data_IF_919990744280
#
_entry.id   IF_919990744280
#
_cell.length_a   1.000
_cell.length_b   1.000
_cell.length_c   1.000
_cell.angle_alpha   90.00
_cell.angle_beta   90.00
_cell.angle_gamma   90.00
#
_symmetry.space_group_name_H-M   'P 1'
#
loop_
_entity.id
_entity.type
_entity.pdbx_description
1 polymer ?
#
# COMPACT_ATOMS: atom_id res chain seq x y z
N UNK A 1 37.78 29.29 28.00
CA UNK A 1 36.05 29.74 27.89
C UNK A 1 35.96 30.28 26.54
N UNK A 2 36.60 31.34 26.00
CA UNK A 2 36.04 32.09 24.33
C UNK A 2 36.28 31.13 23.38
N UNK A 3 37.70 30.64 22.99
CA UNK A 3 38.02 29.32 22.64
C UNK A 3 37.10 28.42 22.32
N UNK A 4 36.93 27.70 23.37
CA UNK A 4 35.98 26.59 23.30
C UNK A 4 34.47 27.08 23.00
N UNK A 5 33.85 27.97 23.44
CA UNK A 5 32.79 28.57 22.99
C UNK A 5 33.00 28.39 21.38
N UNK A 6 33.73 28.97 20.94
CA UNK A 6 34.09 28.76 18.88
C UNK A 6 33.96 27.57 19.06
N UNK A 7 34.95 26.55 18.81
CA UNK A 7 35.07 25.55 18.57
C UNK A 7 33.45 24.62 18.73
N UNK A 8 32.71 24.68 19.88
CA UNK A 8 31.81 24.15 20.40
C UNK A 8 30.36 24.45 18.85
N UNK A 9 30.19 26.24 18.57
CA UNK A 9 29.60 26.49 17.49
C UNK A 9 30.51 25.68 16.18
N UNK A 10 31.26 25.94 15.94
CA UNK A 10 32.07 25.72 14.54
C UNK A 10 31.55 23.79 14.19
N UNK A 11 31.82 23.28 15.69
CA UNK A 11 31.14 21.86 15.49
C UNK A 11 29.85 21.77 15.35
N UNK A 12 28.78 22.78 15.95
CA UNK A 12 27.42 22.41 15.36
C UNK A 12 27.32 22.95 14.39
N UNK A 13 27.99 23.90 13.52
CA UNK A 13 27.54 24.19 12.32
C UNK A 13 27.97 23.17 11.57
N UNK A 14 28.55 22.40 11.57
CA UNK A 14 29.69 21.42 10.95
C UNK A 14 28.61 20.30 11.01
N UNK A 15 28.16 19.98 12.20
CA UNK A 15 27.07 18.83 12.37
C UNK A 15 26.06 19.39 11.50
N UNK A 16 25.43 20.49 11.32
CA UNK A 16 24.22 20.90 10.80
C UNK A 16 24.44 21.07 9.32
N UNK A 17 25.30 21.08 8.70
CA UNK A 17 25.33 20.92 7.14
C UNK A 17 25.83 20.08 6.85
N UNK A 18 26.30 19.24 7.84
CA UNK A 18 26.60 17.86 7.20
C UNK A 18 24.96 16.73 6.96
N UNK A 19 24.21 17.09 8.28
CA UNK A 19 22.87 17.14 8.61
C UNK A 19 21.68 17.25 7.01
N UNK A 20 22.17 18.33 6.85
CA UNK A 20 21.54 19.30 5.72
C UNK A 20 21.88 18.49 4.63
N UNK A 21 23.49 18.15 4.37
CA UNK A 21 23.40 17.38 3.21
C UNK A 21 23.02 16.47 3.05
N UNK A 22 23.25 15.71 3.97
CA UNK A 22 22.65 13.87 4.09
C UNK A 22 20.84 13.68 3.89
N UNK A 23 20.11 14.81 4.19
CA UNK A 23 18.68 14.82 3.88
C UNK A 23 18.30 15.38 2.60
N UNK A 24 19.01 16.67 1.76
CA UNK A 24 19.35 16.73 0.30
C UNK A 24 19.40 15.06 -0.62
N UNK A 25 20.50 14.51 -0.07
CA UNK A 25 21.20 13.02 -0.72
C UNK A 25 19.65 12.12 -0.67
N UNK A 26 19.59 12.12 0.40
CA UNK A 26 18.18 11.25 1.20
C UNK A 26 17.24 11.41 0.13
N UNK A 27 16.71 12.75 -0.06
CA UNK A 27 15.54 13.25 -1.06
C UNK A 27 15.62 12.81 -2.48
N UNK A 28 17.09 13.26 -2.84
CA UNK A 28 17.61 12.51 -4.08
C UNK A 28 17.59 11.29 -4.52
N UNK A 29 17.85 10.30 -3.68
CA UNK A 29 17.38 8.95 -4.07
C UNK A 29 16.21 8.53 -3.71
N UNK A 30 15.02 9.51 -3.05
CA UNK A 30 13.66 9.02 -2.51
C UNK A 30 13.19 9.15 -4.37
N UNK A 31 13.56 10.53 -4.55
CA UNK A 31 12.77 10.81 -6.01
C UNK A 31 13.59 10.04 -6.91
N UNK A 32 15.10 9.75 -7.25
CA UNK A 32 15.14 8.71 -8.13
C UNK A 32 14.59 7.27 -8.09
N UNK A 33 13.97 6.66 -7.03
CA UNK A 33 13.34 5.74 -6.61
C UNK A 33 11.85 5.48 -7.25
N UNK A 34 11.50 7.12 -6.88
CA UNK A 34 9.87 6.91 -6.75
C UNK A 34 9.89 7.35 -8.79
N UNK A 35 10.82 7.98 -9.73
CA UNK A 35 11.09 7.89 -10.59
C UNK A 35 11.40 6.24 -11.65
N UNK A 36 12.34 5.77 -10.93
CA UNK A 36 12.01 3.98 -11.34
C UNK A 36 11.26 3.85 -11.31
N UNK A 37 10.32 3.58 -10.07
CA UNK A 37 9.09 3.21 -9.81
C UNK A 37 7.76 3.27 -11.00
N UNK A 38 8.17 4.74 -11.12
CA UNK A 38 7.01 5.35 -12.27
C UNK A 38 7.67 5.18 -13.43
N UNK A 39 8.54 5.03 -13.97
CA UNK A 39 9.51 4.55 -15.47
C UNK A 39 9.24 3.03 -15.56
N UNK A 40 9.08 2.28 -14.72
CA UNK A 40 9.16 1.00 -14.79
C UNK A 40 7.84 -0.14 -14.77
N UNK A 41 6.71 0.39 -13.74
CA UNK A 41 5.35 0.22 -13.75
C UNK A 41 4.20 0.93 -14.42
N UNK A 42 4.53 2.41 -14.15
CA UNK A 42 3.07 2.80 -14.43
C UNK A 42 3.58 3.71 -16.50
N UNK A 43 4.62 3.76 -17.16
CA UNK A 43 4.38 3.94 -17.84
C UNK A 43 4.57 3.31 -19.22
N UNK A 44 5.02 2.14 -18.89
CA UNK A 44 4.80 0.97 -19.51
C UNK A 44 2.78 0.45 -20.09
N UNK A 45 2.45 0.54 -19.07
CA UNK A 45 1.05 0.37 -18.88
C UNK A 45 0.39 1.14 -19.68
N UNK A 46 0.50 2.35 -19.42
CA UNK A 46 0.00 3.86 -19.61
C UNK A 46 0.36 4.48 -21.86
N UNK A 47 1.27 3.56 -22.08
CA UNK A 47 1.89 3.27 -23.35
C UNK A 47 1.40 2.43 -23.93
N UNK A 48 0.88 1.38 -23.67
CA UNK A 48 -0.05 -0.15 -23.91
C UNK A 48 -1.25 0.68 -23.76
N UNK A 49 -2.04 1.17 -23.06
CA UNK A 49 -3.81 1.73 -23.26
C UNK A 49 -3.70 3.01 -24.12
N UNK A 50 -2.40 3.80 -24.45
CA UNK A 50 -2.59 4.81 -25.29
C UNK A 50 -2.37 4.41 -26.52
N UNK A 51 -1.01 2.91 -27.05
CA UNK A 51 -1.19 2.23 -28.08
C UNK A 51 -2.92 1.50 -28.59
N UNK A 52 -3.14 1.09 -27.58
CA UNK A 52 -5.17 0.90 -27.85
C UNK A 52 -5.82 1.70 -27.93
N UNK A 53 -5.53 2.55 -27.65
CA UNK A 53 -6.70 4.07 -28.09
C UNK A 53 -6.35 4.13 -29.26
N UNK A 54 -5.09 4.54 -30.20
CA UNK A 54 -4.92 4.94 -31.16
C UNK A 54 -5.12 4.12 -32.27
N UNK A 55 -4.75 3.00 -31.85
CA UNK A 55 -5.15 1.31 -32.34
C UNK A 55 -6.72 1.52 -32.82
N UNK A 56 -7.28 1.68 -31.84
CA UNK A 56 -9.32 1.79 -31.68
C UNK A 56 -9.03 2.84 -32.98
N UNK A 57 -8.65 3.99 -33.15
CA UNK A 57 -9.41 5.18 -33.54
C UNK A 57 -8.60 4.95 -35.65
N UNK A 58 -7.84 3.63 -35.73
CA UNK A 58 -7.73 3.54 -37.04
C UNK A 58 -6.06 4.22 -37.02
N UNK A 59 -5.41 4.33 -36.27
CA UNK A 59 -3.80 4.57 -36.22
C UNK A 59 -3.07 3.55 -36.16
N UNK A 60 -2.77 2.98 -37.02
CA UNK A 60 -1.12 1.87 -37.02
C UNK A 60 -0.19 2.26 -36.60
N UNK A 61 0.05 3.53 -36.98
CA UNK A 61 1.53 4.06 -36.23
C UNK A 61 1.90 4.37 -35.13
N UNK A 62 1.93 3.18 -34.16
CA UNK A 62 2.17 3.36 -32.82
C UNK A 62 3.32 2.36 -32.43
N UNK A 63 4.17 2.73 -31.89
CA UNK A 63 5.32 2.05 -31.07
C UNK A 63 5.01 1.24 -29.78
N UNK A 64 5.05 0.13 -29.65
CA UNK A 64 4.74 -0.75 -28.35
C UNK A 64 6.11 -1.34 -27.68
N UNK A 65 6.34 -0.35 -26.40
CA UNK A 65 7.66 -1.15 -25.97
C UNK A 65 7.36 -2.24 -25.48
N UNK A 66 7.98 -3.04 -25.39
CA UNK A 66 7.92 -4.62 -24.66
C UNK A 66 9.17 -4.77 -23.83
N UNK A 67 9.30 -4.53 -22.36
CA UNK A 67 10.36 -4.65 -21.63
C UNK A 67 10.01 -5.32 -20.68
N UNK A 68 10.52 -6.53 -20.13
CA UNK A 68 10.11 -7.51 -18.76
C UNK A 68 9.32 -8.91 -19.07
N UNK A 69 9.02 -9.60 -18.39
CA UNK A 69 8.20 -10.59 -18.01
C UNK A 69 6.84 -10.77 -17.66
N UNK A 70 6.97 -9.16 -16.64
CA UNK A 70 5.86 -9.58 -16.15
C UNK A 70 4.09 -9.19 -16.71
N UNK A 71 3.22 -9.23 -15.78
CA UNK A 71 1.75 -9.14 -16.45
C UNK A 71 1.87 -7.48 -17.61
N UNK A 72 2.78 -6.75 -17.31
CA UNK A 72 1.96 -5.29 -17.95
C UNK A 72 3.08 -5.68 -19.18
N UNK A 73 4.23 -6.32 -19.27
CA UNK A 73 4.73 -6.73 -20.79
C UNK A 73 3.67 -7.88 -21.38
N UNK A 74 3.36 -8.46 -20.90
CA UNK A 74 2.32 -9.45 -21.45
C UNK A 74 1.14 -8.75 -22.04
N UNK A 75 0.58 -7.32 -21.43
CA UNK A 75 -0.58 -6.47 -22.16
C UNK A 75 0.29 -5.74 -23.56
N UNK A 76 1.32 -5.20 -23.50
CA UNK A 76 2.35 -4.73 -23.91
C UNK A 76 2.23 -6.16 -25.61
N UNK A 77 3.07 -7.23 -25.38
CA UNK A 77 2.92 -8.16 -26.36
C UNK A 77 1.75 -8.34 -26.96
N UNK A 78 0.56 -8.75 -26.15
CA UNK A 78 -0.68 -9.02 -26.56
C UNK A 78 -1.14 -7.33 -27.64
N UNK A 79 -0.71 -5.90 -27.38
CA UNK A 79 -0.81 -5.37 -28.13
C UNK A 79 -0.22 -4.74 -29.53
N UNK A 80 1.10 -5.76 -29.45
CA UNK A 80 2.03 -5.47 -30.09
C UNK A 80 1.51 -6.56 -31.48
N UNK A 81 0.94 -7.61 -31.09
CA UNK A 81 0.70 -8.66 -31.66
C UNK A 81 -0.48 -8.50 -32.43
N UNK A 82 -1.32 -7.28 -32.12
CA UNK A 82 -2.82 -7.45 -32.31
C UNK A 82 -2.29 -6.19 -33.61
N UNK A 83 -1.46 -5.34 -33.32
CA UNK A 83 -1.36 -4.07 -34.19
C UNK A 83 -0.47 -5.19 -35.21
N UNK A 84 0.54 -6.09 -35.00
CA UNK A 84 0.88 -6.83 -36.17
C UNK A 84 0.09 -7.50 -37.43
N UNK A 85 -1.14 -8.02 -36.57
CA UNK A 85 -2.58 -8.82 -37.33
C UNK A 85 -3.00 -7.58 -38.52
N UNK A 86 -3.45 -6.27 -37.44
CA UNK A 86 -3.56 -5.16 -38.47
C UNK A 86 -2.70 -4.37 -39.03
N UNK A 87 -1.67 -4.12 -39.46
CA UNK A 87 -0.81 -4.14 -40.40
C UNK A 87 -0.92 -5.16 -41.47
N UNK A 88 -0.85 -6.32 -40.92
CA UNK A 88 -0.77 -7.63 -42.17
C UNK A 88 -2.39 -7.75 -42.80
N UNK A 89 -3.61 -7.11 -42.26
CA UNK A 89 -4.44 -7.34 -42.61
C UNK A 89 -4.81 -6.08 -43.84
N UNK A 90 -4.03 -4.90 -43.25
CA UNK A 90 -4.12 -3.98 -45.28
C UNK A 90 -2.93 -4.35 -46.01
N UNK A 91 -1.85 -5.25 -45.93
CA UNK A 91 -1.25 -5.67 -46.92
C UNK A 91 -1.70 -7.02 -47.89
N UNK A 92 -2.47 -7.55 -47.02
CA UNK A 92 -3.15 -8.55 -47.88
C UNK A 92 -4.31 -7.91 -48.78
N UNK A 93 -4.61 -6.81 -49.31
CA UNK A 93 -5.84 -6.10 -49.58
C UNK A 93 -5.39 -6.69 -52.01
N UNK A 94 -4.63 -7.70 -51.74
CA UNK A 94 -4.54 -8.19 -52.96
C UNK A 94 -4.92 -10.30 -53.10
N UNK A 95 -4.60 -10.40 -52.09
CA UNK A 95 -4.91 -12.06 -52.44
C UNK A 95 -6.23 -12.20 -51.61
N UNK A 96 -7.05 -11.63 -51.01
CA UNK A 96 -8.34 -11.64 -50.11
C UNK A 96 -9.36 -12.53 -49.97
N UNK A 97 -9.90 -13.08 -51.00
CA UNK A 97 -11.11 -13.50 -51.06
C UNK A 97 -11.15 -15.26 -50.48
N UNK A 98 -10.04 -15.90 -50.67
CA UNK A 98 -10.06 -16.70 -49.58
C UNK A 98 -9.28 -17.28 -48.43
N UNK A 99 -8.69 -15.71 -47.76
CA UNK A 99 -7.90 -15.97 -46.34
C UNK A 99 -8.96 -15.17 -45.53
N UNK A 100 -10.22 -14.67 -46.07
CA UNK A 100 -10.64 -13.42 -45.26
C UNK A 100 -11.37 -14.51 -43.98
N UNK A 101 -11.81 -15.69 -43.85
CA UNK A 101 -12.60 -16.53 -43.04
C UNK A 101 -11.67 -17.31 -41.99
N UNK A 102 -10.39 -17.01 -42.40
CA UNK A 102 -8.92 -17.64 -41.45
C UNK A 102 -9.06 -16.57 -40.24
N UNK A 103 -8.75 -15.23 -40.68
CA UNK A 103 -8.20 -13.91 -40.60
C UNK A 103 -9.31 -13.64 -39.25
N UNK A 104 -10.65 -13.99 -39.81
CA UNK A 104 -11.48 -13.11 -38.72
C UNK A 104 -11.82 -14.49 -37.56
N UNK A 105 -11.44 -15.48 -37.68
CA UNK A 105 -11.67 -16.69 -36.81
C UNK A 105 -10.12 -16.31 -35.83
N UNK A 106 -9.02 -16.32 -36.32
CA UNK A 106 -8.40 -15.48 -35.44
C UNK A 106 -8.36 -14.31 -34.61
N UNK A 107 -8.51 -13.48 -35.16
CA UNK A 107 -8.85 -12.40 -34.88
C UNK A 107 -10.37 -12.65 -33.27
N UNK A 108 -11.16 -12.99 -33.86
CA UNK A 108 -12.25 -13.62 -32.60
C UNK A 108 -11.40 -14.65 -31.74
N UNK A 109 -10.38 -15.33 -31.68
CA UNK A 109 -9.85 -16.16 -31.11
C UNK A 109 -8.77 -15.46 -30.33
N UNK A 110 -8.28 -14.77 -30.79
CA UNK A 110 -7.21 -13.67 -30.21
C UNK A 110 -8.24 -12.74 -28.81
N UNK A 111 -9.27 -12.01 -29.21
CA UNK A 111 -10.35 -11.42 -28.36
C UNK A 111 -10.62 -12.38 -27.71
N UNK A 112 -10.96 -13.69 -27.99
CA UNK A 112 -11.31 -14.78 -27.04
C UNK A 112 -10.64 -15.49 -25.63
N UNK A 113 -9.11 -15.01 -26.08
CA UNK A 113 -8.06 -15.20 -25.18
C UNK A 113 -7.61 -14.08 -24.40
N UNK A 114 -7.95 -12.68 -25.11
CA UNK A 114 -7.76 -11.54 -24.34
C UNK A 114 -8.88 -11.34 -23.01
N UNK A 115 -10.24 -11.96 -23.54
CA UNK A 115 -11.04 -11.86 -22.91
C UNK A 115 -11.08 -13.13 -21.33
N UNK A 116 -10.15 -14.26 -21.02
CA UNK A 116 -9.94 -15.04 -20.04
C UNK A 116 -8.98 -14.25 -19.08
N UNK A 117 -8.39 -12.81 -19.31
CA UNK A 117 -8.13 -12.26 -17.81
C UNK A 117 -8.90 -11.76 -17.71
N UNK A 118 -10.18 -11.52 -18.00
CA UNK A 118 -11.24 -11.11 -17.02
C UNK A 118 -11.71 -11.48 -16.15
N UNK A 119 -12.85 -11.01 -15.15
CA UNK A 119 -13.96 -11.77 -14.00
C UNK A 119 -14.77 -12.44 -14.79
N UNK A 120 -15.48 -13.54 -14.40
CA UNK A 120 -16.33 -14.73 -14.82
C UNK A 120 -17.64 -13.47 -15.37
N UNK A 121 -18.18 -12.83 -14.75
CA UNK A 121 -19.38 -12.23 -15.74
C UNK A 121 -18.89 -11.51 -16.73
N UNK A 122 -18.19 -10.59 -16.56
CA UNK A 122 -17.58 -9.72 -17.72
C UNK A 122 -16.88 -10.75 -19.01
N UNK A 123 -16.28 -11.95 -19.07
CA UNK A 123 -15.86 -12.94 -19.91
C UNK A 123 -16.93 -13.00 -20.57
N UNK A 124 -18.61 -13.43 -19.51
CA UNK A 124 -19.70 -13.61 -20.12
C UNK A 124 -19.99 -12.95 -21.15
N UNK A 125 -20.24 -11.48 -20.98
CA UNK A 125 -21.17 -10.50 -21.91
C UNK A 125 -20.37 -10.51 -22.59
N UNK A 126 -18.61 -9.99 -22.65
CA UNK A 126 -18.27 -10.17 -23.58
C UNK A 126 -18.19 -11.24 -24.94
N UNK A 127 -18.14 -12.94 -24.44
CA UNK A 127 -18.66 -13.49 -24.96
C UNK A 127 -19.61 -13.58 -26.12
N UNK A 128 -20.84 -13.38 -25.03
CA UNK A 128 -21.96 -12.43 -25.70
C UNK A 128 -21.94 -11.64 -27.16
N UNK A 129 -21.09 -10.49 -26.50
CA UNK A 129 -20.97 -9.16 -27.60
C UNK A 129 -20.52 -10.40 -29.17
N UNK A 130 -19.91 -11.06 -28.48
CA UNK A 130 -18.66 -11.49 -29.83
C UNK A 130 -19.53 -12.41 -30.51
N UNK A 131 -20.33 -13.19 -29.96
CA UNK A 131 -21.18 -14.65 -30.78
C UNK A 131 -21.97 -13.34 -31.39
N UNK A 132 -22.71 -12.53 -30.73
CA UNK A 132 -23.70 -11.39 -31.66
C UNK A 132 -23.01 -10.97 -32.72
N UNK A 133 -21.70 -10.59 -32.40
CA UNK A 133 -21.21 -10.34 -33.82
C UNK A 133 -21.18 -11.28 -34.86
N UNK A 134 -20.50 -12.66 -34.68
CA UNK A 134 -20.30 -13.68 -35.25
C UNK A 134 -21.55 -13.66 -36.11
N UNK A 135 -22.99 -13.52 -35.10
CA UNK A 135 -24.58 -13.77 -35.85
C UNK A 135 -25.08 -12.67 -37.42
N UNK A 136 -24.16 -11.51 -36.53
CA UNK A 136 -24.76 -10.66 -37.46
C UNK A 136 -23.82 -10.29 -38.99
N UNK A 137 -22.97 -10.80 -38.76
CA UNK A 137 -21.75 -11.23 -40.01
C UNK A 137 -22.41 -12.11 -40.65
N UNK A 138 -22.39 -13.80 -40.05
CA UNK A 138 -23.30 -14.51 -41.41
C UNK A 138 -24.93 -14.08 -41.85
N UNK A 139 -25.50 -12.74 -40.97
CA UNK A 139 -26.53 -12.70 -41.72
C UNK A 139 -26.32 -11.70 -42.34
N UNK A 140 -25.42 -10.72 -42.97
CA UNK A 140 -25.16 -9.64 -43.52
C UNK A 140 -24.18 -10.61 -44.92
N UNK A 141 -23.35 -12.09 -44.70
CA UNK A 141 -22.87 -12.79 -45.82
C UNK A 141 -24.10 -12.81 -46.89
N UNK A 142 -25.10 -13.63 -46.17
CA UNK A 142 -25.76 -13.92 -46.77
C UNK A 142 -26.89 -12.63 -47.82
N UNK A 143 -27.10 -11.38 -47.41
CA UNK A 143 -27.54 -10.01 -48.11
C UNK A 143 -26.33 -9.81 -49.17
N UNK A 144 -25.14 -9.78 -48.62
CA UNK A 144 -24.36 -9.21 -50.04
C UNK A 144 -23.54 -9.71 -51.55
N UNK A 145 -24.47 -10.36 -51.66
CA UNK A 145 -23.58 -10.53 -52.84
C UNK A 145 -23.16 -9.32 -53.74
N UNK A 146 -24.05 -8.09 -54.03
CA UNK A 146 -23.66 -6.95 -54.30
C UNK A 146 -23.45 -5.61 -53.84
N UNK A 147 -22.93 -5.32 -52.82
CA UNK A 147 -22.01 -4.31 -52.10
C UNK A 147 -20.63 -4.33 -51.37
N UNK A 148 -19.78 -3.99 -52.69
CA UNK A 148 -18.19 -4.05 -51.99
C UNK A 148 -17.89 -2.89 -50.87
N UNK A 149 -18.16 -2.22 -51.08
CA UNK A 149 -17.68 -0.83 -49.82
C UNK A 149 -18.42 -0.27 -48.23
N UNK A 150 -19.34 -0.83 -47.92
CA UNK A 150 -19.92 -0.49 -46.71
C UNK A 150 -19.39 -1.53 -45.52
N UNK A 151 -18.43 -2.95 -45.61
CA UNK A 151 -17.75 -3.81 -44.82
C UNK A 151 -16.75 -3.82 -44.28
N UNK A 152 -16.23 -2.95 -44.82
CA UNK A 152 -14.33 -2.46 -44.25
C UNK A 152 -14.99 -1.50 -42.98
N UNK A 153 -15.93 -0.25 -43.23
CA UNK A 153 -16.03 0.42 -42.15
C UNK A 153 -16.51 0.06 -40.86
N UNK A 154 -17.52 -1.21 -40.98
CA UNK A 154 -18.38 -2.26 -39.55
C UNK A 154 -17.62 -2.74 -39.12
N UNK A 155 -16.67 -3.89 -39.69
CA UNK A 155 -15.52 -4.32 -38.95
C UNK A 155 -14.68 -3.81 -38.10
N UNK A 156 -13.98 -2.85 -38.54
CA UNK A 156 -13.45 -1.70 -38.08
C UNK A 156 -14.09 -0.78 -36.96
N UNK A 157 -15.00 -0.61 -37.31
CA UNK A 157 -16.41 0.14 -35.88
C UNK A 157 -16.33 -1.13 -35.03
N UNK A 158 -16.85 -2.21 -35.39
CA UNK A 158 -16.96 -3.04 -34.18
C UNK A 158 -15.82 -3.73 -33.18
N UNK A 159 -14.68 -3.60 -34.21
CA UNK A 159 -13.53 -4.04 -33.18
C UNK A 159 -13.10 -2.37 -32.38
N UNK A 160 -13.14 -1.18 -33.17
CA UNK A 160 -12.60 -0.10 -32.44
C UNK A 160 -13.74 -0.17 -30.58
N UNK A 161 -14.85 -0.66 -30.92
CA UNK A 161 -16.23 -0.60 -29.98
C UNK A 161 -15.89 -1.78 -28.61
N UNK A 162 -15.07 -3.27 -29.50
CA UNK A 162 -14.32 -3.37 -28.62
C UNK A 162 -13.58 -3.88 -27.67
N UNK A 163 -12.52 -3.11 -28.22
CA UNK A 163 -11.71 -3.05 -27.92
C UNK A 163 -11.29 -1.28 -26.75
N UNK A 164 -12.64 -0.23 -27.00
CA UNK A 164 -13.04 0.60 -26.13
C UNK A 164 -13.21 0.07 -25.01
N UNK A 165 -14.16 -0.93 -25.06
CA UNK A 165 -15.25 -1.96 -24.02
C UNK A 165 -13.53 -2.69 -23.12
N UNK A 166 -12.82 -3.05 -23.89
CA UNK A 166 -11.73 -4.10 -23.37
C UNK A 166 -10.80 -2.96 -21.85
N UNK A 167 -10.69 -1.87 -23.28
CA UNK A 167 -9.54 -1.04 -22.02
C UNK A 167 -10.37 -0.40 -20.80
N UNK A 168 -12.29 0.41 -21.19
CA UNK A 168 -12.66 0.59 -19.82
C UNK A 168 -12.87 -0.49 -18.69
N UNK A 169 -12.71 -1.96 -19.39
CA UNK A 169 -12.81 -3.04 -18.37
C UNK A 169 -11.36 -3.11 -17.31
N UNK A 170 -10.49 -3.02 -18.31
CA UNK A 170 -8.76 -3.02 -17.41
C UNK A 170 -8.61 -1.81 -17.16
N UNK A 171 -8.95 -0.80 -17.23
CA UNK A 171 -9.01 0.68 -16.42
C UNK A 171 -9.36 0.35 -14.94
N UNK A 172 -11.09 -0.21 -15.04
CA UNK A 172 -11.49 -0.64 -14.07
C UNK A 172 -11.06 -1.48 -13.12
N UNK A 173 -10.39 -2.74 -13.56
CA UNK A 173 -9.81 -3.67 -12.50
C UNK A 173 -9.11 -3.00 -12.23
N UNK A 174 -7.82 -2.00 -12.98
CA UNK A 174 -7.14 -1.57 -12.23
C UNK A 174 -6.99 -0.73 -10.56
N UNK A 175 -7.60 0.25 -11.32
CA UNK A 175 -8.92 1.11 -10.04
C UNK A 175 -9.32 -0.05 -8.96
N UNK A 176 -9.92 -0.67 -9.29
CA UNK A 176 -9.88 -1.54 -8.01
C UNK A 176 -9.04 -2.72 -7.49
N UNK A 177 -8.13 -3.06 -8.31
CA UNK A 177 -6.55 -3.41 -7.33
C UNK A 177 -5.64 -2.50 -6.61
N UNK A 178 -5.85 -1.20 -7.16
CA UNK A 178 -5.27 -0.12 -6.27
C UNK A 178 -6.35 -0.19 -5.02
N UNK A 179 -7.41 0.16 -4.90
CA UNK A 179 -8.09 -0.24 -3.57
C UNK A 179 -8.53 -1.19 -3.02
N UNK A 180 -8.42 -2.09 -3.55
CA UNK A 180 -7.89 -3.33 -2.49
C UNK A 180 -6.38 -3.24 -1.90
N UNK A 181 -5.52 -3.34 -2.78
CA UNK A 181 -4.34 -3.13 -2.01
C UNK A 181 -4.27 -1.91 -1.37
N UNK A 182 -4.90 -0.56 -1.38
CA UNK A 182 -4.80 0.32 -0.36
C UNK A 182 -5.61 -0.38 0.74
N UNK A 183 -6.63 -0.99 0.70
CA UNK A 183 -7.94 -0.79 2.27
C UNK A 183 -6.99 -2.16 2.80
N UNK A 184 -6.14 -3.54 2.16
CA UNK A 184 -5.49 -4.10 2.37
C UNK A 184 -4.38 -3.71 3.96
N UNK A 185 -3.80 -2.54 3.33
CA UNK A 185 -2.71 -1.90 3.58
C UNK A 185 -3.24 -1.14 5.13
N UNK A 186 -4.17 -0.97 5.54
CA UNK A 186 -5.02 -0.74 6.34
C UNK A 186 -5.15 -1.68 7.80
N UNK A 187 -4.91 -2.59 7.02
CA UNK A 187 -4.85 -4.17 8.31
C UNK A 187 -3.97 -4.91 8.25
N UNK A 188 -3.05 -4.99 6.96
CA UNK A 188 -1.36 -5.14 7.31
C UNK A 188 -0.87 -4.28 6.95
N UNK A 189 -0.06 -3.58 8.05
CA UNK A 189 1.37 -2.24 7.96
C UNK A 189 2.32 -2.94 7.11
N UNK A 190 2.71 -2.22 5.99
CA UNK A 190 4.07 -2.46 5.52
C UNK A 190 5.23 -2.76 5.67
N UNK A 191 5.09 -1.86 7.09
CA UNK A 191 6.20 -2.33 7.78
C UNK A 191 6.47 -3.63 8.24
N UNK A 192 5.75 -4.37 8.72
CA UNK A 192 5.66 -5.26 8.80
C UNK A 192 5.80 -6.82 7.75
N UNK A 193 5.76 -6.46 6.60
CA UNK A 193 6.61 -7.29 5.32
C UNK A 193 7.64 -6.64 5.14
N UNK A 194 8.07 -5.52 5.40
CA UNK A 194 10.07 -4.97 5.81
C UNK A 194 10.35 -5.95 6.47
N UNK A 195 9.67 -6.07 7.87
CA UNK A 195 10.56 -6.59 8.93
C UNK A 195 10.69 -7.90 8.98
N UNK A 196 9.56 -8.70 7.87
CA UNK A 196 9.66 -10.10 8.05
C UNK A 196 10.80 -10.06 6.61
N UNK A 197 10.89 -9.30 6.57
CA UNK A 197 12.12 -9.35 4.67
C UNK A 197 10.99 -10.11 3.57
N UNK A 198 10.52 -9.88 3.58
CA UNK A 198 9.03 -9.81 2.29
C UNK A 198 8.70 -8.64 1.52
N UNK A 199 8.81 -8.84 0.15
CA UNK A 199 8.60 -8.19 -0.61
C UNK A 199 7.05 -7.64 -1.08
N UNK A 200 6.10 -8.83 -0.43
CA UNK A 200 4.95 -8.69 -0.50
C UNK A 200 4.13 -9.66 -0.21
N UNK A 201 2.84 -9.78 0.38
CA UNK A 201 2.30 -10.05 1.24
C UNK A 201 1.97 -11.62 0.40
N UNK A 202 1.63 -11.79 -0.59
CA UNK A 202 1.81 -13.05 -1.53
C UNK A 202 3.32 -13.92 -0.79
N UNK A 203 4.06 -12.83 -0.31
CA UNK A 203 5.23 -14.26 -0.28
C UNK A 203 5.40 -14.55 1.10
N UNK A 204 4.43 -14.46 1.97
CA UNK A 204 3.82 -14.48 3.41
C UNK A 204 3.60 -15.80 3.81
N UNK A 205 4.15 -16.97 4.42
CA UNK A 205 3.57 -18.28 4.76
C UNK A 205 3.53 -18.09 6.13
N UNK A 206 2.56 -18.83 6.34
CA UNK A 206 2.56 -19.76 8.04
C UNK A 206 3.82 -19.82 8.37
N UNK A 207 4.44 -19.70 9.80
CA UNK A 207 5.95 -20.44 10.64
C UNK A 207 6.70 -19.28 9.68
N UNK A 208 6.58 -18.32 8.79
CA UNK A 208 7.45 -16.68 8.59
C UNK A 208 8.22 -16.59 10.29
N UNK A 209 9.19 -16.32 10.24
CA UNK A 209 9.99 -15.81 11.49
C UNK A 209 10.92 -15.30 10.90
N UNK A 210 11.75 -13.99 11.90
CA UNK A 210 11.97 -13.44 11.82
C UNK A 210 13.10 -12.86 13.50
N UNK A 211 14.39 -12.70 14.03
CA UNK A 211 14.90 -12.47 15.11
C UNK A 211 14.95 -10.96 14.74
N UNK A 212 14.92 -9.82 15.48
CA UNK A 212 14.93 -8.81 15.58
C UNK A 212 15.55 -7.61 16.66
N UNK A 213 15.71 -6.90 16.58
CA UNK A 213 16.06 -6.11 18.03
C UNK A 213 15.14 -5.08 17.43
N UNK A 214 14.27 -4.88 18.70
CA UNK A 214 13.40 -3.91 17.79
C UNK A 214 12.45 -2.83 20.42
N UNK A 215 12.21 -1.81 20.00
CA UNK A 215 11.45 -1.02 20.53
C UNK A 215 10.06 -1.01 20.71
N UNK A 216 9.86 -1.24 21.57
CA UNK A 216 8.40 -1.69 21.75
C UNK A 216 7.60 -0.66 22.98
N UNK A 217 6.20 -0.03 22.48
CA UNK A 217 5.98 0.96 23.17
C UNK A 217 4.35 -0.02 23.34
N UNK A 218 3.95 -0.07 24.84
CA UNK A 218 2.20 -0.13 25.18
C UNK A 218 2.01 1.33 25.69
N UNK A 219 0.44 1.32 25.42
CA UNK A 219 0.05 2.39 26.17
C UNK A 219 -1.78 2.33 26.31
N UNK A 220 -1.76 2.12 27.43
CA UNK A 220 -2.94 2.23 28.14
C UNK A 220 -3.94 3.48 28.33
N UNK A 221 -5.08 3.54 28.42
CA UNK A 221 -6.14 4.33 29.26
C UNK A 221 -6.54 4.16 30.31
N UNK A 222 -6.38 5.58 31.16
CA UNK A 222 -6.30 5.19 32.63
C UNK A 222 -7.83 4.90 32.89
N UNK A 223 -8.64 3.95 33.87
CA UNK A 223 -9.86 3.12 34.19
C UNK A 223 -10.81 3.68 32.70
N UNK A 224 -10.33 3.02 31.96
CA UNK A 224 -11.24 2.76 30.77
C UNK A 224 -12.20 1.89 30.89
N UNK A 225 -12.43 1.09 31.67
CA UNK A 225 -13.62 0.01 32.14
C UNK A 225 -14.21 0.98 32.58
N UNK A 226 -14.15 1.81 33.60
CA UNK A 226 -15.14 3.10 34.01
C UNK A 226 -15.83 3.68 33.22
N UNK A 227 -15.01 4.63 32.28
CA UNK A 227 -15.34 5.26 30.86
C UNK A 227 -16.82 4.62 30.27
N UNK A 228 -15.86 3.24 29.75
CA UNK A 228 -16.43 2.60 28.80
C UNK A 228 -18.22 2.11 29.27
N UNK A 229 -18.09 1.27 30.70
CA UNK A 229 -19.32 1.33 31.28
C UNK A 229 -20.60 2.81 31.58
N UNK A 230 -20.06 3.78 31.58
CA UNK A 230 -20.79 5.32 31.25
C UNK A 230 -21.65 5.31 29.70
N UNK A 231 -20.70 4.78 29.04
CA UNK A 231 -21.12 4.95 27.10
C UNK A 231 -21.89 4.03 26.77
N UNK A 232 -22.78 4.52 25.91
CA UNK A 232 -23.67 3.36 25.08
C UNK A 232 -22.29 3.00 24.20
N UNK A 233 -22.60 1.46 23.69
CA UNK A 233 -21.73 1.05 22.80
C UNK A 233 -21.55 1.75 21.67
N UNK A 234 -22.25 2.30 20.99
CA UNK A 234 -21.82 3.08 19.28
C UNK A 234 -20.67 4.85 20.19
N UNK A 235 -21.00 4.89 21.49
CA UNK A 235 -20.34 6.46 21.97
C UNK A 235 -19.20 5.89 22.80
N UNK A 236 -18.92 4.70 23.31
CA UNK A 236 -17.48 4.35 23.52
C UNK A 236 -16.84 3.30 21.95
N UNK A 237 -17.27 2.88 20.84
CA UNK A 237 -16.44 3.25 19.38
C UNK A 237 -15.94 4.24 19.34
N UNK A 238 -17.01 5.71 19.38
CA UNK A 238 -16.41 6.85 19.04
C UNK A 238 -15.60 7.34 19.42
N UNK A 239 -15.71 7.71 21.34
CA UNK A 239 -14.49 7.57 21.71
C UNK A 239 -13.23 6.87 21.67
N UNK A 240 -13.03 5.92 21.58
CA UNK A 240 -11.57 4.79 21.13
C UNK A 240 -11.33 5.46 19.94
N UNK A 241 -11.89 5.68 18.72
CA UNK A 241 -11.44 6.49 17.55
C UNK A 241 -11.04 7.66 17.68
N UNK A 242 -11.56 8.70 18.31
CA UNK A 242 -11.43 9.87 18.36
C UNK A 242 -10.13 9.78 19.08
N UNK A 243 -9.70 9.10 20.26
CA UNK A 243 -8.57 9.18 21.28
C UNK A 243 -7.48 8.67 20.23
N UNK A 244 -7.94 7.26 19.38
CA UNK A 244 -7.08 6.43 18.76
C UNK A 244 -6.33 8.07 17.34
N UNK A 245 -7.00 8.39 16.86
CA UNK A 245 -6.89 9.32 15.99
C UNK A 245 -6.04 10.87 16.53
N UNK A 246 -6.41 10.90 17.62
CA UNK A 246 -5.12 12.31 18.38
C UNK A 246 -3.56 11.68 18.20
N UNK A 247 -3.77 10.14 18.75
CA UNK A 247 -2.26 9.78 19.36
C UNK A 247 -1.68 8.85 18.71
N UNK A 248 -2.33 8.18 17.61
CA UNK A 248 -1.53 7.33 16.85
C UNK A 248 -1.03 8.12 15.58
N UNK A 249 -0.86 8.99 14.77
CA UNK A 249 -0.21 10.11 14.55
C UNK A 249 1.50 9.92 14.35
N UNK A 250 1.38 10.13 16.14
CA UNK A 250 2.78 10.58 17.06
C UNK A 250 3.54 9.33 16.22
N UNK A 251 3.03 7.75 16.77
CA UNK A 251 3.82 6.66 16.35
C UNK A 251 4.33 6.43 14.80
N UNK A 252 3.52 6.68 13.91
CA UNK A 252 3.82 7.14 12.36
C UNK A 252 5.09 8.07 12.26
N UNK A 253 4.75 9.37 13.05
CA UNK A 253 5.81 10.46 12.87
C UNK A 253 7.12 10.19 12.63
N UNK A 254 7.09 9.11 14.61
CA UNK A 254 8.94 8.70 14.28
C UNK A 254 9.10 7.12 13.60
N UNK A 255 8.50 7.31 12.65
CA UNK A 255 8.99 5.67 11.98
C UNK A 255 8.23 4.36 12.63
N UNK A 256 7.61 4.65 13.61
CA UNK A 256 6.90 3.68 14.30
C UNK A 256 5.40 2.93 13.60
N UNK A 257 5.06 1.90 13.36
CA UNK A 257 3.90 1.21 13.57
C UNK A 257 3.06 0.86 14.32
N UNK A 258 1.91 0.73 14.52
CA UNK A 258 1.13 -0.52 15.14
C UNK A 258 0.83 -1.42 14.93
N UNK A 259 1.15 -2.40 16.00
CA UNK A 259 1.01 -4.10 15.42
C UNK A 259 -0.36 -4.15 15.45
N UNK A 260 -1.05 -3.75 16.99
CA UNK A 260 -2.08 -4.24 17.46
C UNK A 260 -3.12 -2.90 17.97
N UNK A 261 -4.50 -3.40 18.40
CA UNK A 261 -5.04 -2.66 19.01
C UNK A 261 -5.41 -3.80 19.90
N UNK A 262 -5.37 -3.72 21.56
CA UNK A 262 -5.76 -4.40 22.69
C UNK A 262 -6.95 -3.90 22.97
N UNK A 263 -8.05 -3.72 23.06
CA UNK A 263 -9.21 -2.78 23.55
C UNK A 263 -8.74 -1.27 23.05
N UNK A 264 -8.74 -0.43 24.30
CA UNK A 264 -7.82 1.20 24.46
C UNK A 264 -6.54 0.82 24.31
N UNK A 265 -5.88 -0.27 24.31
CA UNK A 265 -4.55 -0.22 24.48
C UNK A 265 -3.87 -0.33 23.16
N UNK A 266 -2.93 0.61 22.97
CA UNK A 266 -1.91 0.14 21.54
C UNK A 266 -1.16 -0.34 21.96
N UNK A 267 -0.13 -1.36 21.14
CA UNK A 267 1.26 -2.08 21.15
C UNK A 267 1.51 -1.46 19.58
N UNK A 268 2.44 -0.59 19.93
CA UNK A 268 3.34 -0.29 18.59
C UNK A 268 4.80 -0.61 18.54
N UNK A 269 5.35 -0.94 17.68
CA UNK A 269 6.86 -1.43 16.94
C UNK A 269 7.72 -0.25 16.55
N UNK A 270 9.36 -0.51 16.59
CA UNK A 270 9.54 0.68 16.59
C UNK A 270 11.30 -0.06 16.18
N UNK A 271 11.53 -0.03 14.56
CA UNK A 271 12.46 -1.14 14.10
C UNK A 271 14.00 -0.36 13.98
N UNK A 272 14.11 1.35 14.36
CA UNK A 272 14.89 1.89 13.81
C UNK A 272 15.37 2.26 15.27
N UNK A 273 15.53 3.22 15.81
CA UNK A 273 16.20 4.12 17.26
C UNK A 273 15.16 3.78 18.03
N UNK A 274 15.51 3.18 19.41
CA UNK A 274 14.48 3.40 20.76
C UNK A 274 14.20 4.67 21.17
N UNK A 275 15.10 5.81 20.68
CA UNK A 275 14.83 7.24 20.65
C UNK A 275 13.27 8.20 20.33
N UNK A 276 13.04 6.83 19.16
CA UNK A 276 12.04 7.28 18.31
C UNK A 276 10.46 6.60 19.01
N UNK A 277 10.49 5.83 19.67
CA UNK A 277 9.41 5.34 20.77
C UNK A 277 9.48 6.68 21.84
N UNK A 278 10.89 6.83 22.11
CA UNK A 278 10.26 7.86 23.53
C UNK A 278 9.74 9.02 22.63
N UNK A 279 10.26 9.60 22.19
CA UNK A 279 10.13 11.05 20.98
C UNK A 279 8.20 10.62 20.40
N UNK A 280 7.98 9.32 20.05
CA UNK A 280 6.39 9.50 19.84
C UNK A 280 5.34 9.06 20.93
N UNK A 281 6.15 9.08 22.21
CA UNK A 281 5.23 8.91 23.75
C UNK A 281 5.50 9.97 24.07
N UNK A 282 6.30 10.79 24.18
CA UNK A 282 6.45 12.57 24.27
C UNK A 282 5.14 13.10 23.12
N UNK A 283 5.14 13.04 22.24
CA UNK A 283 4.24 13.42 21.04
C UNK A 283 2.73 13.18 21.65
N UNK A 284 2.48 12.02 21.53
CA UNK A 284 0.99 11.41 22.43
C UNK A 284 0.53 12.15 23.08
N UNK A 285 1.62 12.44 24.68
CA UNK A 285 1.17 12.73 26.02
C UNK A 285 0.68 14.56 25.16
N UNK A 286 1.63 14.67 24.52
CA UNK A 286 1.19 16.20 24.15
C UNK A 286 0.36 16.62 23.56
N UNK A 287 0.27 15.35 22.65
CA UNK A 287 -1.47 15.43 21.62
C UNK A 287 -2.74 15.36 22.50
N UNK A 288 -2.67 14.36 23.38
CA UNK A 288 -3.27 14.03 24.42
C UNK A 288 -4.23 15.17 25.25
N UNK A 289 -3.16 15.78 25.57
CA UNK A 289 -3.32 17.65 26.44
C UNK A 289 -4.53 18.59 25.41
N UNK A 290 -3.68 18.16 24.19
CA UNK A 290 -4.84 18.89 23.43
C UNK A 290 -5.85 18.48 23.25
N UNK A 291 -6.46 17.45 23.14
CA UNK A 291 -7.47 16.48 22.81
C UNK A 291 -8.21 16.92 24.66
N UNK A 292 -7.58 16.67 25.63
CA UNK A 292 -8.20 17.21 26.86
C UNK A 292 -8.56 18.82 26.94
N UNK A 293 -7.60 19.65 26.22
CA UNK A 293 -8.57 20.92 26.28
C UNK A 293 -10.13 21.15 25.47
N UNK A 294 -9.82 20.25 24.51
CA UNK A 294 -10.98 20.18 23.71
C UNK A 294 -12.35 19.77 24.73
N UNK A 295 -12.21 18.38 25.27
CA UNK A 295 -13.00 17.17 26.08
C UNK A 295 -13.75 18.53 27.29
N UNK A 296 -12.47 19.41 27.51
CA UNK A 296 -12.61 20.30 28.98
C UNK A 296 -13.78 21.29 28.63
N UNK A 297 -13.61 22.08 27.01
CA UNK A 297 -14.46 23.04 26.34
C UNK A 297 -15.74 22.38 26.09
N UNK A 298 -15.91 21.06 25.79
CA UNK A 298 -16.90 20.52 25.72
C UNK A 298 -17.82 19.97 27.12
N UNK A 299 -17.26 19.81 28.32
CA UNK A 299 -17.59 19.40 29.35
C UNK A 299 -17.39 18.03 29.68
N UNK A 300 -16.67 17.57 28.83
CA UNK A 300 -16.22 16.03 29.13
C UNK A 300 -15.16 16.17 30.14
N UNK A 301 -15.05 14.72 30.55
CA UNK A 301 -13.51 14.29 31.53
C UNK A 301 -12.01 14.12 31.04
N UNK A 302 -11.09 14.57 31.30
CA UNK A 302 -9.92 14.49 30.74
C UNK A 302 -9.66 13.48 30.72
N UNK A 303 -8.64 12.61 29.92
CA UNK A 303 -8.01 11.21 29.60
C UNK A 303 -6.62 10.89 29.93
N UNK A 304 -6.61 10.10 30.64
CA UNK A 304 -5.33 9.84 31.38
C UNK A 304 -4.39 8.93 30.61
N UNK A 305 -3.29 8.72 30.05
CA UNK A 305 -2.66 7.32 29.35
C UNK A 305 -1.47 6.74 30.36
N UNK A 306 -0.97 5.72 30.32
CA UNK A 306 -0.14 5.08 30.55
C UNK A 306 1.29 4.48 29.50
N UNK A 307 2.31 4.50 29.86
CA UNK A 307 2.60 4.14 28.34
C UNK A 307 4.66 3.73 28.67
N UNK A 308 4.32 2.38 28.56
CA UNK A 308 5.93 1.10 28.99
C UNK A 308 6.34 0.98 27.66
N UNK A 309 7.89 1.32 27.57
CA UNK A 309 8.65 1.48 26.57
C UNK A 309 9.82 0.19 26.76
N UNK A 310 9.85 -0.88 25.98
CA UNK A 310 11.09 -1.74 26.42
C UNK A 310 12.00 -1.99 24.86
N UNK A 311 13.07 -1.83 25.10
CA UNK A 311 13.92 -2.36 23.54
C UNK A 311 14.73 -3.43 24.02
N UNK A 312 14.21 -4.53 23.11
CA UNK A 312 14.93 -5.72 23.26
C UNK A 312 15.24 -6.88 21.74
N UNK A 313 15.73 -7.91 22.28
CA UNK A 313 15.07 -9.10 20.98
C UNK A 313 13.81 -9.82 20.84
N UNK A 314 13.47 -9.52 19.79
CA UNK A 314 12.07 -10.10 19.72
C UNK A 314 11.81 -11.03 18.43
N UNK A 315 10.76 -12.12 18.63
CA UNK A 315 10.67 -12.50 17.53
C UNK A 315 9.68 -12.39 16.26
N UNK A 316 9.32 -12.07 15.61
CA UNK A 316 8.65 -11.48 15.12
C UNK A 316 8.27 -12.53 13.78
N UNK A 317 6.90 -13.05 13.81
CA UNK A 317 6.46 -14.11 12.91
C UNK A 317 4.53 -14.30 12.76
N UNK A 318 4.56 -14.95 11.50
CA UNK A 318 3.36 -15.14 11.20
C UNK A 318 2.87 -16.92 11.95
N UNK A 319 1.94 -16.12 12.68
CA UNK A 319 0.81 -17.44 13.53
C UNK A 319 -0.59 -17.37 13.27
N UNK A 320 -1.09 -18.74 13.86
CA UNK A 320 -2.57 -19.32 12.95
C UNK A 320 -2.54 -20.01 12.64
N UNK A 321 -3.50 -20.50 11.46
CA UNK A 321 -3.82 -21.33 10.45
C UNK A 321 -3.97 -21.09 8.82
N UNK A 322 -3.90 -22.11 7.96
CA UNK A 322 -3.80 -21.59 7.06
C UNK A 322 -4.79 -20.29 6.41
N UNK A 323 -5.94 -20.99 7.12
CA UNK A 323 -7.33 -19.58 6.29
C UNK A 323 -7.59 -18.41 7.19
N UNK A 324 -6.83 -18.48 8.47
CA UNK A 324 -6.09 -16.99 9.00
C UNK A 324 -5.00 -16.81 9.83
N UNK A 325 -4.13 -16.18 9.11
CA UNK A 325 -2.62 -15.81 9.77
C UNK A 325 -2.81 -14.09 10.14
N UNK A 326 -2.16 -14.19 11.16
CA UNK A 326 -2.09 -13.01 11.82
C UNK A 326 0.12 -12.82 12.20
N UNK A 327 -0.04 -11.11 11.74
CA UNK A 327 1.76 -10.97 12.12
C UNK A 327 1.70 -10.72 13.97
N UNK A 328 2.56 -11.35 14.21
CA UNK A 328 2.70 -11.42 15.69
C UNK A 328 4.31 -11.35 15.97
N UNK A 329 4.77 -10.68 17.25
CA UNK A 329 5.69 -10.78 18.21
C UNK A 329 5.51 -11.33 19.38
N UNK A 330 6.45 -12.35 19.59
CA UNK A 330 6.45 -12.97 20.78
C UNK A 330 8.02 -12.85 21.64
N UNK A 331 8.01 -12.20 22.85
CA UNK A 331 9.19 -12.19 23.71
C UNK A 331 8.71 -11.41 25.16
N UNK A 332 9.43 -11.91 25.73
CA UNK A 332 9.68 -11.52 27.10
C UNK A 332 10.08 -10.14 27.16
N UNK A 333 10.54 -9.17 26.15
CA UNK A 333 10.54 -7.46 25.46
C UNK A 333 9.22 -7.04 25.72
N UNK A 334 8.54 -7.70 25.15
CA UNK A 334 6.73 -7.30 24.71
C UNK A 334 6.06 -7.33 26.63
N UNK A 335 6.37 -8.63 26.83
CA UNK A 335 6.25 -8.92 28.17
C UNK A 335 6.34 -7.56 29.39
N UNK A 336 7.47 -7.23 29.10
CA UNK A 336 8.27 -6.02 30.15
C UNK A 336 7.54 -4.82 29.55
N UNK A 337 7.24 -4.72 28.29
CA UNK A 337 6.79 -3.14 27.71
C UNK A 337 5.51 -2.83 28.24
N UNK A 338 4.48 -4.45 28.83
CA UNK A 338 3.15 -4.04 29.08
C UNK A 338 3.16 -3.94 30.75
N UNK A 339 4.28 -4.66 31.34
CA UNK A 339 4.26 -4.46 32.89
C UNK A 339 5.06 -3.27 32.68
N UNK A 340 5.32 -2.78 32.18
CA UNK A 340 5.91 -1.66 32.52
C UNK A 340 5.25 0.23 32.13
N UNK A 341 4.11 -0.35 31.61
CA UNK A 341 3.12 0.22 31.12
C UNK A 341 1.92 0.37 32.70
N UNK A 342 1.72 -1.23 32.80
CA UNK A 342 1.09 -1.12 34.04
C UNK A 342 1.78 -0.61 35.62
N UNK A 343 2.69 -0.58 35.60
CA UNK A 343 3.49 0.25 36.67
C UNK A 343 3.44 1.60 36.45
N UNK A 344 3.21 2.25 35.36
CA UNK A 344 3.08 3.94 35.39
C UNK A 344 2.00 4.06 36.10
N UNK A 345 0.83 3.00 36.40
CA UNK A 345 -0.42 3.94 37.22
C UNK A 345 0.20 3.26 38.98
N UNK A 346 0.99 2.47 39.26
CA UNK A 346 1.75 2.75 40.44
C UNK A 346 2.53 3.70 40.88
N UNK A 347 3.25 3.94 40.05
CA UNK A 347 4.11 4.91 40.12
C UNK A 347 3.58 6.64 40.13
N UNK A 348 2.37 6.31 39.12
CA UNK A 348 1.48 8.16 39.48
C UNK A 348 2.17 8.57 38.03
N UNK A 349 3.27 7.98 37.20
CA UNK A 349 3.94 8.82 35.98
C UNK A 349 2.89 7.99 35.00
N UNK A 350 3.09 9.25 33.72
CA UNK A 350 2.91 8.68 32.53
C UNK A 350 3.34 7.93 31.22
N UNK A 351 4.46 7.82 31.85
CA UNK A 351 6.00 7.52 31.11
C UNK A 351 6.92 6.85 32.00
N UNK A 352 7.25 5.05 31.30
CA UNK A 352 8.48 4.54 31.99
C UNK A 352 8.76 3.72 30.58
N UNK A 353 10.50 4.05 30.98
CA UNK A 353 10.90 3.31 30.10
C UNK A 353 12.20 2.13 31.11
N UNK A 354 12.70 1.12 30.08
CA UNK A 354 13.60 0.11 30.98
C UNK A 354 14.50 0.64 30.78
N UNK A 355 15.27 -0.03 31.37
CA UNK A 355 17.29 0.05 31.35
C UNK A 355 17.76 -0.07 29.99
N UNK A 356 17.33 -1.60 29.58
CA UNK A 356 17.44 -1.11 28.06
C UNK A 356 17.48 0.14 27.24
N UNK A 357 16.63 0.36 27.23
CA UNK A 357 15.65 1.21 26.34
C UNK A 357 16.32 2.44 27.15
N UNK A 358 16.96 3.04 28.00
CA UNK A 358 17.85 4.10 28.75
C UNK A 358 19.12 3.98 28.25
N UNK A 359 19.66 2.92 28.22
CA UNK A 359 21.13 3.03 27.51
C UNK A 359 21.12 3.43 26.02
N UNK A 360 20.20 3.32 25.42
CA UNK A 360 20.55 3.60 23.88
C UNK A 360 19.66 5.31 23.64
N UNK A 361 19.69 5.49 24.69
CA UNK A 361 18.88 7.12 24.70
C UNK A 361 19.81 8.11 24.69
N UNK A 362 19.31 9.43 23.54
CA UNK A 362 20.86 10.38 23.47
C UNK A 362 20.60 10.95 25.40
N UNK A 363 21.93 11.65 25.35
CA UNK A 363 21.96 12.31 27.01
C UNK A 363 21.46 13.86 26.72
N UNK A 364 20.11 14.25 25.52
CA UNK A 364 19.51 15.64 25.32
C UNK A 364 17.99 15.08 26.19
N UNK A 365 17.75 13.55 26.07
CA UNK A 365 16.34 13.16 26.79
C UNK A 365 16.14 13.49 28.14
N UNK A 366 15.83 13.94 29.30
CA UNK A 366 15.81 14.50 30.24
C UNK A 366 15.25 12.93 30.97
N UNK A 367 15.64 12.29 31.89
CA UNK A 367 15.04 11.26 32.44
C UNK A 367 15.23 11.19 33.96
N UNK A 368 14.73 10.45 34.86
CA UNK A 368 15.30 9.37 36.25
C UNK A 368 15.06 8.73 36.23
N UNK A 369 15.78 7.73 37.23
CA UNK A 369 15.15 6.28 37.86
C UNK A 369 14.51 6.70 38.41
N UNK A 370 13.44 5.74 38.56
CA UNK A 370 12.71 5.45 39.74
C UNK A 370 12.84 4.26 40.29
N UNK A 371 12.94 3.05 39.98
CA UNK A 371 13.34 1.94 41.03
C UNK A 371 13.69 0.58 40.08
N UNK A 372 14.26 -0.13 40.64
CA UNK A 372 14.94 -1.41 40.12
C UNK A 372 14.21 -2.45 40.49
N UNK A 373 13.57 -3.14 39.15
CA UNK A 373 13.33 -4.43 39.56
C UNK A 373 13.07 -5.51 39.25
#
# INVERSE_FOLDING_TARGET
FARDITSAISEYNRTFIVAGVLIIFALLIIGVIITQILRSGFKPLYSAINALNLLSSGNTDVDVKVKGNDEVSQIASAVKSFREALLNYSDVRITALRNRQDQEDKIIGETLKLATLLPAEQRKALKKDVSSMENMNRTNRNKEQNLFSTDENQTMALLSIAFSRISKEIKALFKKQVQLTEAYQRFVPEQLLESLEKKSILDVQLGNQVQKEMTILFSDIRSFTNISEQLEPAENFKFVNDYLAAVVPSIRKYDGYVDKYIGDAIMALFTKKSSDAVNSAIDMLSKLDKLNGKRVEEGLPSISIGIGINTGSVMLGTLGVPDRMEGSVISDTVNLSARLEELTKFYEVPLIISKETEETLPKTISRREIDEI
#
